data_IF_719335946540
#
_entry.id   IF_719335946540
#
_cell.length_a   1.000
_cell.length_b   1.000
_cell.length_c   1.000
_cell.angle_alpha   90.00
_cell.angle_beta   90.00
_cell.angle_gamma   90.00
#
_symmetry.space_group_name_H-M   'P 1'
#
loop_
_entity.id
_entity.type
_entity.pdbx_description
1 polymer ?
#
# COMPACT_ATOMS: atom_id res chain seq x y z
N UNK A 1 7.07 6.90 3.46
CA UNK A 1 7.00 7.56 2.66
C UNK A 1 5.70 7.79 2.48
N UNK A 2 4.80 8.76 2.47
CA UNK A 2 3.28 8.79 2.03
C UNK A 2 2.51 9.88 1.18
N UNK A 3 3.43 10.77 0.51
CA UNK A 3 2.49 12.01 0.32
C UNK A 3 2.97 11.97 -1.60
N UNK A 4 3.57 10.89 -2.16
CA UNK A 4 3.40 11.25 -3.50
C UNK A 4 2.42 10.24 -4.14
N UNK A 5 2.62 8.97 -3.13
CA UNK A 5 1.60 7.52 -3.79
C UNK A 5 -0.17 7.89 -3.68
N UNK A 6 0.02 8.92 -2.49
CA UNK A 6 -1.44 9.21 -1.81
C UNK A 6 -2.61 10.03 -2.85
N UNK A 7 -1.31 10.65 -3.81
CA UNK A 7 -2.61 11.75 -4.88
C UNK A 7 -2.77 10.93 -5.82
N UNK A 8 -2.17 9.72 -6.36
CA UNK A 8 -2.25 8.98 -7.00
C UNK A 8 -3.05 8.02 -7.08
N UNK A 9 -3.91 7.62 -5.75
CA UNK A 9 -4.68 6.54 -5.71
C UNK A 9 -5.87 6.59 -6.55
N UNK A 10 -6.89 7.98 -6.82
CA UNK A 10 -7.91 7.84 -7.44
C UNK A 10 -7.88 7.28 -9.29
N UNK A 11 -6.52 7.87 -9.51
CA UNK A 11 -6.11 7.98 -10.92
C UNK A 11 -5.74 5.80 -11.32
N UNK A 12 -5.59 5.46 -10.01
CA UNK A 12 -5.04 4.17 -10.44
C UNK A 12 -6.10 3.49 -9.58
N UNK A 13 -7.08 3.67 -8.97
CA UNK A 13 -8.14 3.00 -9.00
C UNK A 13 -9.21 3.17 -10.09
N UNK A 14 -9.32 4.47 -10.70
CA UNK A 14 -10.07 4.61 -12.02
C UNK A 14 -9.35 3.95 -13.41
N UNK A 15 -8.02 3.70 -13.30
CA UNK A 15 -7.48 3.17 -14.16
C UNK A 15 -7.85 1.41 -13.81
N UNK A 16 -8.65 0.96 -12.77
CA UNK A 16 -8.72 -0.35 -12.61
C UNK A 16 -7.34 -1.30 -11.93
N UNK A 17 -6.86 -0.75 -11.27
CA UNK A 17 -5.44 -1.20 -10.47
C UNK A 17 -6.16 -1.44 -9.02
N UNK A 18 -6.11 -2.62 -8.55
CA UNK A 18 -6.49 -3.05 -6.76
C UNK A 18 -5.22 -2.49 -5.84
N UNK A 19 -5.79 -2.08 -5.17
CA UNK A 19 -5.40 -1.06 -4.10
C UNK A 19 -5.33 -1.74 -2.49
N UNK A 20 -4.40 -2.09 -2.00
CA UNK A 20 -4.46 -2.51 -0.73
C UNK A 20 -3.65 -1.79 0.54
N UNK A 21 -4.04 -1.39 1.35
CA UNK A 21 -2.93 -0.32 2.48
C UNK A 21 -3.02 -1.47 4.03
N UNK A 22 -1.63 -1.72 4.03
CA UNK A 22 -1.66 -2.78 5.43
C UNK A 22 -2.53 -1.97 6.34
N UNK A 23 -3.48 -2.58 6.86
CA UNK A 23 -3.84 -2.04 8.78
C UNK A 23 -2.89 -2.21 9.48
N UNK A 24 -2.90 -0.79 10.13
CA UNK A 24 -1.49 -1.04 11.05
C UNK A 24 -2.07 -1.51 12.65
N UNK A 25 -3.23 -1.27 12.53
CA UNK A 25 -4.08 -1.96 14.21
C UNK A 25 -4.81 -3.26 13.75
N UNK A 26 -4.30 -4.09 13.58
CA UNK A 26 -4.75 -5.56 13.84
C UNK A 26 -4.54 -6.21 15.40
N UNK A 27 -5.77 -6.35 15.94
CA UNK A 27 -6.08 -6.80 17.59
C UNK A 27 -6.68 -8.59 17.27
N UNK A 28 -6.50 -9.42 18.05
CA UNK A 28 -6.83 -10.73 17.84
C UNK A 28 -8.09 -10.66 18.99
N UNK A 29 -8.93 -11.51 18.77
CA UNK A 29 -9.84 -11.93 19.51
C UNK A 29 -10.27 -11.46 21.11
N UNK A 30 -8.93 -11.58 21.63
CA UNK A 30 -8.41 -10.89 23.23
C UNK A 30 -7.99 -9.62 23.06
N UNK A 31 -7.54 -8.81 22.19
CA UNK A 31 -7.53 -7.16 22.41
C UNK A 31 -6.26 -7.15 22.49
N UNK A 32 -5.43 -8.43 22.20
CA UNK A 32 -4.13 -7.95 22.15
C UNK A 32 -3.55 -7.83 20.58
N UNK A 33 -2.60 -6.27 20.74
CA UNK A 33 -1.78 -5.57 19.30
C UNK A 33 -1.50 -6.90 18.85
N UNK A 34 -1.89 -7.44 17.91
CA UNK A 34 -0.52 -8.58 16.61
C UNK A 34 -0.43 -7.35 15.79
N UNK A 35 1.27 -7.53 15.89
CA UNK A 35 1.88 -7.30 14.63
C UNK A 35 1.49 -8.27 13.80
N UNK A 36 1.11 -7.75 12.20
CA UNK A 36 0.89 -8.84 11.29
C UNK A 36 2.68 -9.71 11.23
N UNK A 37 2.49 -10.62 11.20
CA UNK A 37 3.84 -11.35 11.47
C UNK A 37 4.35 -11.75 9.63
N UNK A 38 4.55 -10.37 8.82
CA UNK A 38 4.82 -10.25 7.90
C UNK A 38 6.78 -10.29 7.72
N UNK A 39 6.82 -11.10 8.55
CA UNK A 39 8.48 -11.44 9.41
C UNK A 39 8.85 -9.94 10.39
N UNK A 40 9.14 -10.42 11.26
CA UNK A 40 9.38 -9.56 12.77
C UNK A 40 10.67 -8.59 12.90
N UNK A 41 10.81 -8.35 11.36
CA UNK A 41 11.93 -7.39 10.95
C UNK A 41 11.73 -5.74 10.39
N UNK A 42 11.45 -4.82 10.92
CA UNK A 42 11.17 -3.45 10.34
C UNK A 42 12.48 -3.69 8.37
N UNK A 43 12.94 -4.36 8.98
CA UNK A 43 13.91 -5.09 7.39
C UNK A 43 12.67 -5.38 6.49
N UNK A 44 11.84 -6.23 6.59
CA UNK A 44 10.64 -6.80 5.59
C UNK A 44 9.99 -5.95 4.94
N UNK A 45 9.33 -4.32 5.44
CA UNK A 45 9.14 -3.53 4.93
C UNK A 45 9.71 -2.66 3.69
N UNK A 46 10.73 -2.52 4.04
CA UNK A 46 11.60 -2.15 3.02
C UNK A 46 12.07 -3.01 1.56
N UNK A 47 11.31 -4.01 1.51
CA UNK A 47 11.79 -4.87 0.19
C UNK A 47 10.59 -4.81 -0.35
N UNK A 48 10.82 -4.87 -1.59
CA UNK A 48 10.26 -4.24 -2.77
C UNK A 48 9.86 -5.56 -3.58
N UNK A 49 8.72 -6.37 -3.93
CA UNK A 49 8.23 -7.45 -4.53
C UNK A 49 7.72 -7.27 -5.56
N UNK A 50 7.96 -7.51 -6.81
CA UNK A 50 6.54 -7.58 -7.78
C UNK A 50 6.61 -8.85 -8.69
N UNK A 51 5.50 -9.87 -8.50
CA UNK A 51 5.40 -10.95 -9.02
C UNK A 51 4.06 -10.58 -10.78
N UNK A 52 5.37 -11.28 -11.41
CA UNK A 52 4.83 -11.25 -13.11
C UNK A 52 3.81 -12.58 -13.28
N UNK A 53 2.89 -12.74 -13.35
CA UNK A 53 1.95 -14.13 -14.36
C UNK A 53 2.16 -15.02 -13.32
N UNK A 54 2.19 -15.18 -11.96
CA UNK A 54 2.60 -15.89 -10.98
C UNK A 54 4.22 -16.91 -11.30
N UNK A 55 5.01 -16.23 -12.26
CA UNK A 55 6.38 -17.09 -13.35
C UNK A 55 7.54 -16.47 -12.23
N UNK A 56 7.41 -15.27 -12.34
CA UNK A 56 8.66 -14.33 -12.07
C UNK A 56 8.24 -13.61 -10.71
N UNK A 57 9.71 -13.61 -9.95
CA UNK A 57 9.37 -12.61 -8.66
C UNK A 57 10.53 -11.47 -9.33
N UNK A 58 10.34 -10.04 -9.17
CA UNK A 58 11.32 -9.13 -9.00
C UNK A 58 11.45 -9.02 -7.23
N UNK A 59 12.75 -8.67 -6.23
CA UNK A 59 12.97 -8.48 -5.18
C UNK A 59 14.35 -7.00 -5.44
N UNK A 60 13.58 -5.89 -4.52
CA UNK A 60 15.13 -5.35 -4.30
C UNK A 60 14.75 -3.68 -3.76
N UNK A 61 15.46 -2.76 -4.37
CA UNK A 61 15.22 -1.68 -3.61
C UNK A 61 14.21 -0.71 -4.50
N UNK A 62 14.37 -0.97 -6.08
CA UNK A 62 13.69 0.11 -6.98
C UNK A 62 12.56 0.22 -6.15
N UNK A 63 12.06 1.66 -6.25
CA UNK A 63 10.74 2.29 -5.97
C UNK A 63 9.89 2.12 -7.30
N UNK A 64 8.69 1.96 -7.66
CA UNK A 64 8.04 2.61 -8.73
C UNK A 64 7.64 3.86 -8.83
N UNK A 65 8.87 4.98 -8.69
CA UNK A 65 8.28 6.42 -8.77
C UNK A 65 9.84 6.77 -9.67
N UNK A 66 9.39 7.69 -10.68
CA UNK A 66 10.39 8.34 -11.34
C UNK A 66 11.66 8.72 -11.42
N UNK A 67 12.06 8.70 -9.82
CA UNK A 67 13.41 9.16 -9.30
C UNK A 67 14.19 7.94 -9.34
N UNK A 68 13.58 7.14 -8.81
CA UNK A 68 14.47 5.51 -8.81
C UNK A 68 15.01 4.90 -10.19
N UNK A 69 14.04 5.73 -10.75
CA UNK A 69 14.53 4.65 -12.57
C UNK A 69 15.67 5.79 -12.64
N UNK A 70 15.43 7.39 -12.69
CA UNK A 70 16.29 8.39 -13.40
C UNK A 70 17.49 8.65 -12.53
N UNK A 71 17.11 8.66 -11.59
CA UNK A 71 17.99 8.98 -10.51
C UNK A 71 18.94 7.87 -9.57
N UNK A 72 18.27 7.41 -8.93
CA UNK A 72 19.02 6.64 -8.12
C UNK A 72 19.57 5.02 -8.38
N UNK A 73 20.97 4.83 -7.84
CA UNK A 73 21.10 3.57 -8.35
C UNK A 73 20.48 2.26 -8.14
N UNK A 74 19.85 1.89 -8.53
CA UNK A 74 19.01 0.56 -7.44
C UNK A 74 19.67 -1.02 -7.76
N UNK A 75 19.46 -1.71 -7.21
CA UNK A 75 19.95 -3.21 -6.82
C UNK A 75 18.16 -4.02 -6.74
N UNK A 76 18.59 -4.97 -7.46
CA UNK A 76 17.72 -6.35 -7.47
C UNK A 76 17.85 -7.64 -8.22
N UNK A 77 16.91 -8.32 -7.83
CA UNK A 77 17.16 -9.65 -8.50
C UNK A 77 15.75 -10.42 -9.54
N UNK A 78 15.67 -11.12 -10.38
CA UNK A 78 14.88 -11.40 -11.10
C UNK A 78 15.10 -13.21 -11.15
N UNK A 79 14.03 -13.47 -10.14
CA UNK A 79 13.75 -14.50 -9.98
C UNK A 79 12.84 -15.51 -10.65
N UNK A 80 13.59 -16.38 -12.17
CA UNK A 80 12.55 -17.13 -13.12
C UNK A 80 11.83 -18.72 -12.09
N UNK A 81 10.92 -18.44 -11.49
CA UNK A 81 10.40 -19.45 -10.29
C UNK A 81 9.26 -19.26 -10.25
N UNK A 82 8.38 -20.55 -10.92
CA UNK A 82 6.69 -20.28 -10.61
C UNK A 82 6.44 -21.10 -9.27
N UNK A 83 7.65 -21.75 -8.25
CA UNK A 83 7.17 -21.95 -6.75
C UNK A 83 7.24 -21.05 -5.83
N UNK A 84 7.94 -20.16 -6.42
CA UNK A 84 8.19 -19.03 -5.49
C UNK A 84 7.16 -17.81 -6.12
N UNK A 85 7.34 -17.78 -6.76
CA UNK A 85 6.04 -16.74 -7.21
C UNK A 85 4.52 -17.46 -7.22
N UNK A 86 4.10 -18.11 -7.44
CA UNK A 86 2.82 -19.08 -7.05
C UNK A 86 2.77 -18.97 -5.70
N UNK A 87 3.88 -18.93 -4.49
CA UNK A 87 3.59 -18.94 -2.78
C UNK A 87 3.40 -17.75 -2.48
N UNK A 88 3.97 -16.65 -3.21
CA UNK A 88 3.68 -15.06 -2.61
C UNK A 88 2.30 -14.62 -3.44
N UNK A 89 2.00 -14.72 -4.63
CA UNK A 89 0.68 -14.57 -4.93
C UNK A 89 -0.12 -15.38 -3.78
N UNK A 90 -0.01 -16.08 -3.92
CA UNK A 90 -1.22 -17.52 -2.88
C UNK A 90 -1.36 -16.82 -1.65
N UNK A 91 -0.10 -15.94 -0.76
CA UNK A 91 -0.33 -15.80 0.52
C UNK A 91 -0.73 -14.80 0.43
N UNK A 92 -0.97 -13.70 -0.34
CA UNK A 92 -1.62 -12.49 -1.19
C UNK A 92 -2.95 -12.78 -0.74
N UNK A 93 -3.32 -13.41 -2.24
CA UNK A 93 -5.02 -13.93 -2.29
C UNK A 93 -5.23 -14.26 -0.76
N UNK A 94 -4.88 -15.26 0.36
CA UNK A 94 -5.81 -15.85 1.02
C UNK A 94 -5.59 -14.96 2.29
N UNK A 95 -4.46 -13.93 2.29
CA UNK A 95 -4.08 -13.22 3.61
C UNK A 95 -4.62 -12.00 3.70
N UNK A 96 -4.45 -11.32 2.54
CA UNK A 96 -4.74 -9.51 2.31
C UNK A 96 -5.70 -8.77 2.52
N UNK A 97 -6.85 -9.44 2.86
CA UNK A 97 -7.82 -9.04 2.87
C UNK A 97 -8.39 -8.80 4.84
N UNK A 98 -7.18 -9.67 5.63
CA UNK A 98 -7.21 -9.55 7.34
C UNK A 98 -6.39 -8.80 7.30
N UNK A 99 -5.81 -8.48 6.88
CA UNK A 99 -4.29 -7.53 7.14
C UNK A 99 -4.41 -5.99 6.31
N UNK A 100 -5.03 -5.91 5.31
CA UNK A 100 -5.03 -4.70 4.43
C UNK A 100 -6.76 -4.29 4.33
N UNK A 101 -6.78 -3.31 4.21
CA UNK A 101 -7.52 -2.22 3.62
C UNK A 101 -7.51 -2.07 2.00
N UNK A 102 -8.93 -2.93 1.53
CA UNK A 102 -9.31 -2.61 0.19
C UNK A 102 -9.56 -1.19 -0.09
N UNK A 103 -8.81 -0.59 -1.19
CA UNK A 103 -9.56 0.94 -1.65
C UNK A 103 -10.67 0.74 -2.55
N UNK A 104 -11.46 1.28 -2.68
CA UNK A 104 -12.84 2.10 -3.51
C UNK A 104 -12.85 2.80 -4.04
N UNK A 105 -13.09 3.12 -5.43
CA UNK A 105 -13.43 4.17 -5.80
C UNK A 105 -14.92 4.42 -5.97
N UNK A 106 -15.78 5.37 -4.86
CA UNK A 106 -17.08 5.70 -5.08
C UNK A 106 -17.27 6.88 -5.80
N UNK A 107 -18.18 7.32 -7.11
CA UNK A 107 -18.54 8.68 -7.50
C UNK A 107 -20.30 8.67 -7.14
N UNK A 108 -20.22 9.72 -6.39
CA UNK A 108 -21.16 10.65 -6.12
C UNK A 108 -22.36 10.88 -7.59
N UNK A 109 -23.57 11.44 -7.22
CA UNK A 109 -24.40 11.67 -7.97
C UNK A 109 -23.80 13.17 -8.76
N UNK A 110 -22.51 13.93 -8.10
CA UNK A 110 -22.83 14.95 -8.84
C UNK A 110 -21.16 14.43 -9.41
N UNK A 111 -20.84 14.17 -8.88
CA UNK A 111 -19.47 13.25 -9.97
C UNK A 111 -18.44 13.43 -9.01
N UNK A 112 -18.32 13.97 -7.99
CA UNK A 112 -17.57 13.65 -7.18
C UNK A 112 -16.74 12.55 -6.51
N UNK A 113 -15.48 12.20 -6.18
CA UNK A 113 -15.14 10.75 -6.70
C UNK A 113 -14.61 10.95 -5.07
N UNK A 114 -14.85 9.84 -4.10
CA UNK A 114 -14.33 9.37 -3.03
C UNK A 114 -13.90 8.08 -3.19
N UNK A 115 -12.60 7.82 -2.02
CA UNK A 115 -11.99 6.61 -1.86
C UNK A 115 -12.62 6.47 -0.54
N UNK A 116 -12.73 5.30 -0.40
CA UNK A 116 -13.44 4.23 0.89
C UNK A 116 -12.14 2.91 1.18
N UNK A 117 -12.37 2.76 2.42
CA UNK A 117 -10.99 2.01 3.01
C UNK A 117 -11.99 0.54 3.66
N UNK A 118 -12.05 -0.60 2.49
CA UNK A 118 -12.76 -1.54 3.77
C UNK A 118 -12.15 -2.46 4.50
N UNK A 119 -12.13 -2.74 5.30
CA UNK A 119 -11.35 -4.05 5.80
C UNK A 119 -11.34 -4.56 7.32
N UNK A 120 -10.67 -4.93 7.86
CA UNK A 120 -11.25 -5.98 9.33
C UNK A 120 -10.52 -5.22 10.28
N UNK A 121 -11.36 -4.75 11.94
CA UNK A 121 -10.56 -4.38 13.04
C UNK A 121 -11.43 -4.91 13.79
N UNK A 122 -10.38 -5.72 15.01
CA UNK A 122 -11.42 -6.77 16.03
C UNK A 122 -11.66 -7.51 15.41
N UNK A 123 -11.84 -8.56 13.75
CA UNK A 123 -12.91 -9.13 13.18
C UNK A 123 -14.24 -8.91 12.77
N UNK A 124 -14.33 -7.76 12.79
CA UNK A 124 -15.82 -7.23 12.29
C UNK A 124 -15.23 -6.43 11.21
N UNK A 125 -15.79 -5.94 10.07
CA UNK A 125 -15.78 -5.09 9.09
C UNK A 125 -16.10 -3.74 9.22
N UNK A 126 -15.12 -2.72 8.76
CA UNK A 126 -15.21 -1.57 9.12
C UNK A 126 -15.03 -0.45 7.90
N UNK A 127 -15.51 0.42 7.63
CA UNK A 127 -15.08 1.29 6.45
C UNK A 127 -14.90 2.57 6.75
N UNK A 128 -14.09 2.99 6.11
CA UNK A 128 -13.77 4.62 6.41
C UNK A 128 -13.69 5.40 5.08
N UNK A 129 -14.19 6.41 5.20
CA UNK A 129 -14.20 6.82 3.94
C UNK A 129 -13.30 8.50 3.99
N UNK A 130 -12.26 8.49 5.02
CA UNK A 130 -10.97 9.20 5.44
C UNK A 130 -9.75 8.12 5.50
N UNK A 131 -8.80 8.32 4.96
CA UNK A 131 -7.75 7.48 5.40
C UNK A 131 -7.16 7.44 6.60
N UNK A 132 -7.34 5.77 6.93
CA UNK A 132 -7.35 5.42 8.18
C UNK A 132 -6.05 5.44 9.14
N UNK A 133 -5.84 6.12 10.06
CA UNK A 133 -4.62 6.94 10.57
C UNK A 133 -4.01 7.64 10.37
N UNK A 134 -4.22 8.44 9.44
CA UNK A 134 -3.86 9.71 9.53
C UNK A 134 -4.13 10.54 10.54
N UNK A 135 -3.42 10.99 11.87
CA UNK A 135 -4.18 11.81 12.73
C UNK A 135 -4.17 13.56 11.70
N UNK A 136 -5.13 14.19 12.03
CA UNK A 136 -5.18 15.48 11.50
C UNK A 136 -4.18 16.61 11.27
N UNK A 137 -3.33 16.27 12.29
CA UNK A 137 -2.29 17.17 12.24
C UNK A 137 -1.01 16.50 11.20
N UNK A 138 -0.76 15.34 10.99
CA UNK A 138 -0.01 15.03 9.93
C UNK A 138 -0.72 15.14 8.69
N UNK A 139 -1.75 15.68 8.43
CA UNK A 139 -2.46 16.04 7.21
C UNK A 139 -2.47 17.45 6.44
N UNK A 140 -2.46 18.38 7.98
CA UNK A 140 -2.30 19.50 8.00
C UNK A 140 -0.48 19.70 7.93
N UNK A 141 -0.38 19.62 8.27
CA UNK A 141 1.25 19.11 7.60
C UNK A 141 2.01 18.31 6.44
N UNK A 142 1.18 17.39 5.93
CA UNK A 142 1.72 17.04 4.74
C UNK A 142 1.23 18.06 3.77
N UNK A 143 0.16 19.36 4.06
CA UNK A 143 -0.53 20.09 3.13
C UNK A 143 0.42 21.28 2.88
N UNK A 144 0.95 21.71 4.44
CA UNK A 144 1.33 23.08 4.79
C UNK A 144 2.95 22.23 4.12
N UNK A 145 3.74 21.20 4.19
CA UNK A 145 4.54 20.99 3.31
C UNK A 145 4.79 20.66 1.28
N UNK A 146 3.38 20.44 1.07
CA UNK A 146 3.62 21.02 0.17
C UNK A 146 3.13 22.36 -0.59
N UNK A 147 2.79 22.91 -0.23
CA UNK A 147 2.81 24.13 -0.32
C UNK A 147 4.86 25.04 -0.88
N UNK A 148 5.10 24.28 -0.61
CA UNK A 148 6.91 24.57 -0.21
C UNK A 148 7.46 23.63 -1.80
N UNK A 149 7.99 24.82 -2.52
CA UNK A 149 9.00 24.04 -4.04
C UNK A 149 9.46 22.92 -3.98
N UNK A 150 9.32 21.59 -3.49
CA UNK A 150 10.04 20.68 -3.45
C UNK A 150 9.70 19.83 -4.34
N UNK A 151 9.22 19.77 -5.65
CA UNK A 151 9.06 18.85 -6.79
C UNK A 151 9.93 18.97 -7.81
N UNK A 152 11.03 20.05 -7.53
CA UNK A 152 12.30 20.28 -8.44
C UNK A 152 13.11 19.30 -8.36
N UNK A 153 13.27 19.25 -7.00
CA UNK A 153 14.25 17.66 -6.28
C UNK A 153 13.63 16.20 -6.19
N UNK A 154 12.34 15.80 -6.28
CA UNK A 154 12.21 14.71 -6.31
C UNK A 154 11.62 14.77 -7.70
#
# INVERSE_FOLDING_TARGET
MHSGYAKHRKELLRDGVELYEVNTKLSNENGEEQTVDLGKDETVLHAKAFVFDREKVFIGSLNLDPRSLDHNTEIGVVLSSEITANRIASWFDENIAEVAFRLELETDEDGYDKILWYGLEDGKKVTYDKDPHTGFWLRFYVDFLSLLPIDSQL
#
